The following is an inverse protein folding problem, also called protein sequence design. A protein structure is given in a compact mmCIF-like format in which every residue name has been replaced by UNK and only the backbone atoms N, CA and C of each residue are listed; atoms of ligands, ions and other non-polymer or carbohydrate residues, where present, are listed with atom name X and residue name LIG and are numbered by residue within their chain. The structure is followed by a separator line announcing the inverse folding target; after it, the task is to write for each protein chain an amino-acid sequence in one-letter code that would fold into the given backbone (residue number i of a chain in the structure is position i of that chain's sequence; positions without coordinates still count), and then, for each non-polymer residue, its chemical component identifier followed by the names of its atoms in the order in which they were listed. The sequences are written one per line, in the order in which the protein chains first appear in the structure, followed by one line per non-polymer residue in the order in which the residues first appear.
data_IF_215264548964
#
_entry.id   IF_215264548964
#
_cell.length_a   1.000
_cell.length_b   1.000
_cell.length_c   1.000
_cell.angle_alpha   90.00
_cell.angle_beta   90.00
_cell.angle_gamma   90.00
#
_symmetry.space_group_name_H-M   'P 1'
#
loop_
_entity.id
_entity.type
_entity.pdbx_description
1 polymer ?
#
# COMPACT_ATOMS: atom_id res chain seq x y z
N UNK A 1 -4.55 0.14 6.53
CA UNK A 1 -3.57 0.34 7.38
C UNK A 1 -2.77 -0.62 6.71
N UNK A 2 -1.58 -0.57 7.25
CA UNK A 2 -0.20 -1.02 7.16
C UNK A 2 0.40 -1.15 5.45
N UNK A 3 1.71 -1.50 5.37
CA UNK A 3 2.80 -1.43 4.58
C UNK A 3 3.15 -2.82 3.64
N UNK A 4 2.88 -2.82 2.40
CA UNK A 4 1.66 -2.82 1.50
C UNK A 4 0.30 -2.62 2.68
N UNK A 5 -0.64 -1.82 1.70
CA UNK A 5 -2.10 -0.93 2.23
C UNK A 5 -2.62 -2.46 2.65
N UNK A 6 -3.27 -3.21 3.91
CA UNK A 6 -3.89 -4.03 4.32
C UNK A 6 -3.30 -5.58 3.31
N UNK A 7 -1.74 -5.71 3.95
CA UNK A 7 -1.02 -6.60 3.43
C UNK A 7 -1.78 -8.20 3.99
N UNK A 8 -2.23 -8.33 5.16
CA UNK A 8 -2.88 -8.86 5.70
C UNK A 8 -3.55 -9.61 5.14
N UNK A 9 -4.40 -9.01 4.18
CA UNK A 9 -5.88 -9.54 3.61
C UNK A 9 -5.59 -10.54 2.48
N UNK A 10 -5.90 -11.75 3.08
CA UNK A 10 -5.44 -12.80 2.14
C UNK A 10 -6.53 -13.20 1.02
N UNK A 11 -7.54 -12.53 0.82
CA UNK A 11 -8.82 -12.50 -0.40
C UNK A 11 -8.31 -11.57 -1.07
N UNK A 12 -7.35 -10.77 -0.85
CA UNK A 12 -7.12 -9.74 -1.76
C UNK A 12 -5.47 -10.34 -2.42
N UNK A 13 -4.53 -10.11 -1.42
CA UNK A 13 -3.06 -10.23 -1.81
C UNK A 13 -2.92 -11.96 -2.30
N UNK A 14 -3.56 -13.38 -1.86
CA UNK A 14 -3.83 -14.49 -1.75
C UNK A 14 -2.86 -14.83 -1.42
N UNK A 15 -1.95 -14.61 -0.60
CA UNK A 15 -0.43 -15.24 -0.15
C UNK A 15 -0.56 -16.25 0.74
N UNK A 16 0.66 -17.24 0.88
CA UNK A 16 0.38 -18.29 2.11
C UNK A 16 -0.18 -19.57 1.27
N UNK A 17 -0.22 -20.43 2.55
CA UNK A 17 -1.13 -21.76 1.94
C UNK A 17 -2.43 -21.87 1.84
N UNK A 18 -3.19 -23.05 2.00
CA UNK A 18 -4.32 -23.45 2.30
C UNK A 18 -4.36 -24.74 2.25
N UNK A 19 -4.93 -25.54 3.08
CA UNK A 19 -4.98 -27.14 3.42
C UNK A 19 -6.32 -27.08 2.26
N UNK A 20 -6.09 -28.45 1.30
CA UNK A 20 -7.09 -28.72 0.35
C UNK A 20 -7.42 -30.40 1.44
N UNK A 21 -8.48 -30.84 0.91
CA UNK A 21 -8.79 -32.74 0.58
C UNK A 21 -9.49 -32.65 2.26
N UNK A 22 -10.55 -33.47 1.94
CA UNK A 22 -10.95 -33.76 3.50
C UNK A 22 -10.56 -35.15 4.15
N UNK A 23 -10.06 -36.04 3.46
CA UNK A 23 -9.57 -37.12 3.59
C UNK A 23 -7.53 -37.25 3.93
N UNK A 24 -7.56 -37.04 2.67
CA UNK A 24 -5.87 -36.40 2.81
C UNK A 24 -5.74 -35.04 3.03
N UNK A 25 -4.87 -34.60 4.43
CA UNK A 25 -4.61 -32.83 4.19
C UNK A 25 -3.34 -32.52 2.85
N UNK A 26 -3.71 -31.83 1.99
CA UNK A 26 -2.80 -31.44 1.40
C UNK A 26 -2.68 -29.69 1.31
N UNK A 27 -1.28 -29.30 1.31
CA UNK A 27 -1.36 -27.80 0.95
C UNK A 27 -1.41 -27.35 -0.60
N UNK A 28 -1.77 -26.65 -0.41
CA UNK A 28 -1.70 -25.47 -1.57
C UNK A 28 -1.57 -24.27 -1.66
N UNK A 29 -0.73 -23.65 -2.82
CA UNK A 29 -0.78 -22.11 -2.74
C UNK A 29 -2.02 -21.21 -2.67
N UNK A 30 -1.95 -20.71 -2.02
CA UNK A 30 -3.54 -19.68 -1.93
C UNK A 30 -3.70 -18.96 -3.08
N UNK A 31 -2.42 -18.28 -3.53
CA UNK A 31 -2.27 -17.91 -5.04
C UNK A 31 -3.37 -18.79 -6.32
N UNK A 32 -2.35 -19.83 -6.45
CA UNK A 32 -2.52 -20.93 -7.24
C UNK A 32 -1.70 -21.75 -7.72
N UNK A 33 -2.45 -23.14 -8.08
CA UNK A 33 -1.99 -24.24 -8.75
C UNK A 33 -0.74 -24.04 -9.44
N UNK A 34 0.04 -25.19 -10.07
CA UNK A 34 0.84 -25.15 -10.90
C UNK A 34 0.52 -24.59 -12.47
N UNK A 35 -0.66 -24.93 -13.03
CA UNK A 35 -1.48 -24.50 -14.26
C UNK A 35 -1.62 -23.51 -14.03
N UNK A 36 -2.03 -22.49 -12.82
CA UNK A 36 -2.53 -21.50 -12.80
C UNK A 36 -1.57 -20.13 -12.84
N UNK A 37 -0.12 -20.74 -12.47
CA UNK A 37 1.17 -20.34 -12.73
C UNK A 37 1.64 -19.95 -13.58
N UNK A 38 1.14 -20.41 -14.53
CA UNK A 38 1.66 -20.11 -16.06
C UNK A 38 0.80 -19.59 -16.77
N UNK A 39 -0.72 -19.36 -16.57
CA UNK A 39 -2.01 -19.00 -17.19
C UNK A 39 -1.08 -17.01 -16.57
N UNK A 40 -0.69 -17.18 -15.26
CA UNK A 40 -0.84 -15.60 -14.44
C UNK A 40 0.86 -15.00 -15.21
N UNK A 41 1.73 -15.59 -15.28
CA UNK A 41 2.73 -15.35 -15.72
C UNK A 41 3.39 -13.94 -16.01
N UNK A 42 2.42 -13.70 -17.34
CA UNK A 42 2.43 -12.33 -18.02
C UNK A 42 1.65 -11.14 -17.22
N UNK A 43 0.74 -11.49 -16.54
CA UNK A 43 0.18 -10.63 -15.63
C UNK A 43 -0.26 -11.66 -14.73
N UNK A 44 0.03 -10.72 -13.42
CA UNK A 44 -0.61 -11.38 -12.03
C UNK A 44 -1.44 -10.69 -11.48
N UNK A 45 -2.81 -10.94 -11.32
CA UNK A 45 -3.62 -9.72 -10.85
C UNK A 45 -3.99 -9.43 -9.43
N UNK A 46 -3.00 -10.15 -8.48
CA UNK A 46 -2.84 -10.30 -7.48
C UNK A 46 -1.63 -9.55 -6.76
N UNK A 47 -1.05 -9.45 -8.04
CA UNK A 47 0.28 -8.37 -7.63
C UNK A 47 0.04 -6.78 -6.98
N UNK A 48 0.60 -6.74 -5.42
CA UNK A 48 0.41 -5.30 -5.17
C UNK A 48 1.14 -4.45 -6.47
N UNK A 49 0.14 -2.94 -6.42
CA UNK A 49 0.79 -1.98 -7.98
C UNK A 49 1.33 -1.04 -6.95
N UNK A 50 2.08 -0.37 -7.11
CA UNK A 50 3.29 1.26 -6.63
C UNK A 50 1.78 1.82 -5.84
N UNK A 51 0.33 1.97 -6.03
CA UNK A 51 -0.34 2.91 -5.50
C UNK A 51 -0.78 1.74 -3.88
N UNK A 52 -0.72 0.57 -3.76
CA UNK A 52 -0.96 0.16 -2.73
C UNK A 52 0.43 0.06 -1.49
N UNK A 53 1.47 0.89 -2.05
CA UNK A 53 2.82 1.03 -1.27
C UNK A 53 2.81 2.57 -0.82
N UNK A 54 3.21 3.45 -1.97
CA UNK A 54 3.17 4.78 -2.50
C UNK A 54 3.80 5.01 -3.53
N UNK A 55 3.58 6.17 -3.92
CA UNK A 55 4.65 6.80 -5.13
C UNK A 55 5.60 7.59 -4.66
N UNK A 56 7.41 6.96 -4.59
CA UNK A 56 8.42 7.50 -3.56
C UNK A 56 8.49 8.90 -4.39
N UNK A 57 8.92 9.60 -3.35
CA UNK A 57 9.40 11.06 -3.49
C UNK A 57 10.51 11.39 -2.62
N UNK A 58 10.69 12.60 -3.50
CA UNK A 58 11.93 13.58 -3.10
C UNK A 58 11.59 14.90 -3.13
N UNK A 59 12.29 15.80 -2.81
CA UNK A 59 11.75 17.30 -3.00
C UNK A 59 12.91 18.19 -4.03
N UNK A 60 12.82 19.23 -4.55
CA UNK A 60 13.48 20.06 -5.25
C UNK A 60 14.62 20.92 -4.09
N UNK A 61 15.38 20.90 -3.30
CA UNK A 61 16.39 21.11 -2.28
C UNK A 61 16.88 22.35 -3.01
N UNK A 62 17.10 21.95 -4.23
CA UNK A 62 18.20 23.06 -5.23
C UNK A 62 17.49 24.14 -5.45
N UNK A 63 16.65 24.18 -5.22
CA UNK A 63 15.65 25.33 -5.26
C UNK A 63 16.21 26.42 -4.03
N UNK A 64 15.90 26.03 -2.79
CA UNK A 64 15.99 26.68 -1.35
C UNK A 64 17.43 27.65 -1.75
N UNK A 65 18.65 27.14 -3.05
CA UNK A 65 20.06 27.33 -2.70
C UNK A 65 20.19 28.80 -3.64
N UNK A 66 19.22 27.66 -5.40
CA UNK A 66 19.67 28.40 -6.57
C UNK A 66 18.49 29.01 -7.51
N UNK A 67 17.37 29.43 -6.57
CA UNK A 67 16.41 30.19 -7.19
C UNK A 67 16.79 31.40 -7.16
N UNK A 68 16.42 32.65 -8.42
CA UNK A 68 16.29 33.33 -8.76
C UNK A 68 15.87 34.31 -7.87
N UNK A 69 16.13 35.94 -8.16
CA UNK A 69 15.10 36.84 -7.00
C UNK A 69 13.84 37.08 -7.51
N UNK A 70 12.36 36.58 -6.82
CA UNK A 70 11.32 36.70 -6.72
C UNK A 70 11.01 37.20 -5.38
N UNK A 71 9.60 37.81 -5.62
CA UNK A 71 8.89 38.67 -4.45
C UNK A 71 8.42 37.22 -3.44
N UNK A 72 8.24 35.95 -4.11
CA UNK A 72 8.03 34.85 -3.46
C UNK A 72 9.35 34.14 -2.42
N UNK A 73 8.70 33.89 -2.02
CA UNK A 73 10.18 32.94 -1.06
C UNK A 73 9.82 31.25 -1.71
N UNK A 74 11.15 30.90 -1.92
CA UNK A 74 11.22 29.53 -3.08
C UNK A 74 11.16 28.20 -1.49
N UNK A 75 10.22 27.40 -1.91
CA UNK A 75 10.17 26.30 -1.83
C UNK A 75 10.40 24.99 -1.72
N UNK A 76 10.70 23.86 -1.24
CA UNK A 76 11.05 22.59 -1.70
C UNK A 76 10.37 21.84 -2.27
N UNK A 77 9.53 21.87 -3.43
CA UNK A 77 8.07 20.86 -3.72
C UNK A 77 8.45 19.62 -3.99
N UNK A 78 7.67 18.75 -3.58
CA UNK A 78 7.71 17.23 -3.65
C UNK A 78 8.14 16.87 -5.08
N UNK A 79 8.72 15.87 -5.71
CA UNK A 79 9.07 15.22 -6.73
C UNK A 79 9.07 13.84 -6.96
N UNK A 80 8.14 12.81 -8.10
CA UNK A 80 7.57 12.14 -7.96
C UNK A 80 9.84 11.41 -8.51
N UNK A 81 10.10 10.29 -7.54
CA UNK A 81 10.86 9.78 -8.04
C UNK A 81 10.76 8.55 -9.19
N UNK A 82 9.11 8.35 -9.42
CA UNK A 82 8.73 7.69 -10.31
C UNK A 82 8.84 8.76 -11.92
N UNK A 83 8.12 9.41 -11.58
CA UNK A 83 8.34 10.37 -13.28
C UNK A 83 8.80 11.52 -13.10
N UNK A 84 9.56 11.86 -12.17
CA UNK A 84 10.52 13.19 -12.35
C UNK A 84 9.75 14.40 -12.13
N UNK A 85 8.52 14.41 -12.16
CA UNK A 85 7.54 15.49 -11.85
C UNK A 85 7.22 15.84 -10.79
N UNK A 86 6.66 17.10 -10.75
CA UNK A 86 6.29 17.99 -9.54
C UNK A 86 4.84 17.20 -9.32
N UNK A 87 4.76 16.60 -8.09
CA UNK A 87 3.55 16.45 -7.06
C UNK A 87 2.95 17.79 -6.48
N UNK A 88 1.93 17.73 -6.65
CA UNK A 88 1.02 18.83 -6.26
C UNK A 88 0.30 18.60 -4.35
N UNK A 89 0.47 17.03 -4.09
CA UNK A 89 -0.31 16.09 -3.05
C UNK A 89 0.94 15.30 -2.70
N UNK A 90 1.18 15.01 -1.07
CA UNK A 90 1.39 13.45 -1.11
C UNK A 90 0.64 13.14 -0.25
N UNK A 91 -0.10 11.73 -0.37
CA UNK A 91 -1.09 11.40 -0.29
C UNK A 91 -1.16 9.82 0.55
N UNK A 92 0.13 9.38 0.41
CA UNK A 92 0.34 8.15 1.41
C UNK A 92 2.07 8.11 1.43
N UNK A 93 2.22 7.48 2.33
CA UNK A 93 3.77 6.85 3.18
C UNK A 93 3.91 5.38 3.69
N UNK A 94 5.22 5.22 3.72
CA UNK A 94 5.23 3.75 4.55
C UNK A 94 4.91 3.51 5.81
N UNK A 95 4.23 4.99 6.49
CA UNK A 95 3.94 4.95 7.74
C UNK A 95 3.16 5.95 8.05
N UNK A 96 2.22 6.19 7.12
CA UNK A 96 1.29 6.85 6.90
C UNK A 96 0.24 6.65 7.84
N UNK A 97 -0.44 6.11 8.91
CA UNK A 97 -1.04 5.85 10.10
C UNK A 97 -0.30 5.60 11.10
N UNK A 98 0.73 6.13 11.10
CA UNK A 98 1.54 6.45 12.48
C UNK A 98 0.63 6.86 13.52
N UNK A 99 1.19 6.62 14.79
CA UNK A 99 0.43 7.00 16.15
C UNK A 99 -1.05 7.38 16.31
N UNK A 100 -2.01 6.31 15.41
CA UNK A 100 -3.41 6.31 14.98
C UNK A 100 -3.96 7.28 14.17
N UNK A 101 -3.08 8.03 13.31
CA UNK A 101 -3.07 8.83 12.39
C UNK A 101 -3.90 8.50 11.29
N UNK A 102 -5.29 9.00 11.20
CA UNK A 102 -6.64 8.68 10.67
C UNK A 102 -7.26 7.36 10.91
N UNK A 103 -6.95 6.84 11.96
CA UNK A 103 -7.53 5.59 12.43
C UNK A 103 -8.98 5.41 12.30
N UNK A 104 -9.82 6.58 11.96
CA UNK A 104 -11.49 6.31 11.70
C UNK A 104 -11.55 6.14 10.53
N UNK A 105 -10.94 5.94 9.82
CA UNK A 105 -10.40 5.58 8.15
C UNK A 105 -9.68 4.00 8.04
N UNK A 106 -8.42 4.35 8.67
CA UNK A 106 -7.28 3.59 8.39
C UNK A 106 -7.61 2.11 9.44
N UNK A 107 -7.70 2.16 10.28
CA UNK A 107 -8.32 1.29 11.46
C UNK A 107 -9.00 0.50 11.39
N UNK A 108 -9.97 1.20 11.13
CA UNK A 108 -11.46 0.55 10.86
C UNK A 108 -11.57 -0.25 9.70
N UNK A 109 -10.81 -0.12 8.46
CA UNK A 109 -10.47 -1.22 7.47
C UNK A 109 -9.57 -1.94 7.93
N UNK A 110 -9.28 -2.45 8.63
CA UNK A 110 -7.88 -3.62 9.15
C UNK A 110 -8.59 -4.99 9.51
N UNK A 111 -8.00 -5.48 8.50
CA UNK A 111 -8.73 -7.37 8.35
C UNK A 111 -9.00 -7.77 10.05
N UNK A 112 -7.63 -7.72 10.64
CA UNK A 112 -7.97 -8.01 12.08
C UNK A 112 -9.14 -7.70 13.49
N UNK A 113 -10.16 -6.59 12.58
CA UNK A 113 -11.09 -6.02 13.12
C UNK A 113 -12.40 -6.78 12.38
N UNK A 114 -12.24 -7.92 11.51
CA UNK A 114 -13.31 -8.37 11.16
C UNK A 114 -14.10 -9.18 12.01
N UNK A 115 -15.87 -8.57 12.52
CA UNK A 115 -16.39 -9.51 13.38
C UNK A 115 -16.42 -8.47 14.47
N UNK A 116 -15.14 -7.57 14.76
CA UNK A 116 -15.82 -6.25 15.86
C UNK A 116 -16.89 -5.86 15.71
N UNK A 117 -17.36 -5.27 16.65
CA UNK A 117 -19.36 -4.79 17.20
C UNK A 117 -18.68 -3.19 16.23
N UNK A 118 -20.03 -2.78 16.37
CA UNK A 118 -20.27 -1.00 16.33
C UNK A 118 -19.55 -0.38 17.26
N UNK A 119 -19.82 -0.85 18.41
CA UNK A 119 -19.36 -0.25 19.81
C UNK A 119 -17.24 0.14 19.63
N UNK A 120 -16.62 -1.28 19.50
CA UNK A 120 -15.11 -1.18 19.20
C UNK A 120 -14.77 -0.84 17.82
N UNK A 121 -15.95 -0.12 16.96
CA UNK A 121 -14.99 0.27 15.27
C UNK A 121 -15.30 2.24 15.65
N UNK A 122 -16.00 2.70 16.98
CA UNK A 122 -16.09 4.01 17.10
C UNK A 122 -14.76 4.67 18.06
N UNK A 123 -14.26 3.73 18.74
CA UNK A 123 -13.31 4.39 19.78
C UNK A 123 -11.68 4.14 18.26
#
# INVERSE_FOLDING_TARGET
TGYPTRWEDQTKYRGGWVVDGQRQKSLRLRLQGKWGTLTNIFYNPYLPTLDDYLEPWTYDYQNLINAPLADEQPTARAISMVTGKYMDTIEAGPNWDDDLGGSQVYANNDPNFDGASDEEMRQ
#
